data_IF_838309226613
#
_entry.id   IF_838309226613
#
_cell.length_a   1.000
_cell.length_b   1.000
_cell.length_c   1.000
_cell.angle_alpha   90.00
_cell.angle_beta   90.00
_cell.angle_gamma   90.00
#
_symmetry.space_group_name_H-M   'P 1'
#
loop_
_entity.id
_entity.type
_entity.pdbx_description
1 polymer ?
#
# COMPACT_ATOMS: atom_id res chain seq x y z
N UNK A 1 21.04 -26.46 11.00
CA UNK A 1 20.88 -25.74 11.09
C UNK A 1 19.34 -25.73 12.27
N UNK A 2 19.38 -25.08 13.24
CA UNK A 2 18.27 -24.93 13.90
C UNK A 2 17.66 -23.85 14.08
N UNK A 3 16.46 -23.80 13.25
CA UNK A 3 15.51 -22.43 13.65
C UNK A 3 15.58 -22.53 15.25
N UNK A 4 15.52 -21.80 16.13
CA UNK A 4 15.13 -21.20 17.10
C UNK A 4 12.95 -21.17 17.05
N UNK A 5 12.86 -21.89 17.94
CA UNK A 5 11.58 -21.94 18.59
C UNK A 5 11.54 -20.75 19.69
N UNK A 6 10.25 -20.20 18.58
CA UNK A 6 10.21 -18.53 19.40
C UNK A 6 8.83 -19.17 20.62
N UNK A 7 9.47 -18.82 21.95
CA UNK A 7 7.90 -19.00 22.74
C UNK A 7 7.01 -18.35 22.37
N UNK A 8 5.71 -18.91 22.15
CA UNK A 8 5.06 -17.96 22.02
C UNK A 8 4.44 -17.42 23.84
N UNK A 9 4.77 -15.77 23.39
CA UNK A 9 4.66 -15.08 23.97
C UNK A 9 3.44 -14.69 23.45
N UNK A 10 2.05 -14.56 24.26
CA UNK A 10 0.84 -13.88 23.75
C UNK A 10 1.89 -12.43 23.83
N UNK A 11 1.89 -11.66 22.68
CA UNK A 11 2.32 -10.52 22.65
C UNK A 11 1.32 -9.50 23.36
N UNK A 12 1.97 -8.60 23.53
CA UNK A 12 1.81 -7.48 23.50
C UNK A 12 1.45 -6.79 22.46
N UNK A 13 0.45 -5.58 22.36
CA UNK A 13 -0.08 -5.20 20.68
C UNK A 13 1.39 -4.69 20.21
N UNK A 14 1.91 -5.01 19.06
CA UNK A 14 2.51 -4.40 17.34
C UNK A 14 4.01 -4.99 17.67
N UNK A 15 3.78 -6.62 18.00
CA UNK A 15 5.28 -7.07 17.19
C UNK A 15 5.04 -8.41 16.92
N UNK A 16 4.90 -8.41 15.53
CA UNK A 16 4.34 -10.32 15.02
C UNK A 16 3.82 -9.98 13.40
N UNK A 17 4.64 -11.44 12.94
CA UNK A 17 3.73 -11.67 11.12
C UNK A 17 2.35 -12.12 11.66
N UNK A 18 1.92 -11.56 10.39
CA UNK A 18 0.30 -12.08 10.10
C UNK A 18 0.17 -13.65 10.75
N UNK A 19 -0.86 -14.37 10.69
CA UNK A 19 -0.79 -15.76 10.74
C UNK A 19 -1.68 -16.15 9.57
N UNK A 20 -2.71 -15.20 9.32
CA UNK A 20 -3.58 -15.49 7.91
C UNK A 20 -3.12 -14.23 7.29
N UNK A 21 -4.02 -14.51 5.92
CA UNK A 21 -4.04 -13.59 4.90
C UNK A 21 -5.12 -12.38 4.96
N UNK A 22 -4.39 -11.08 5.29
CA UNK A 22 -4.77 -9.90 5.87
C UNK A 22 -5.08 -8.88 4.69
N UNK A 23 -6.05 -8.20 4.92
CA UNK A 23 -5.93 -7.18 3.77
C UNK A 23 -5.69 -5.43 4.52
N UNK A 24 -4.88 -4.38 4.01
CA UNK A 24 -4.57 -3.44 4.85
C UNK A 24 -4.78 -1.96 3.58
N UNK A 25 -5.33 -1.19 4.03
CA UNK A 25 -5.02 0.41 3.44
C UNK A 25 -4.05 0.74 3.69
N UNK A 26 -3.13 1.03 2.47
CA UNK A 26 -1.39 1.90 3.26
C UNK A 26 -1.93 3.28 2.16
N UNK A 27 -1.58 4.47 2.84
CA UNK A 27 -1.65 5.75 2.20
C UNK A 27 0.29 6.08 2.06
N UNK A 28 0.07 6.99 1.02
CA UNK A 28 1.18 7.53 0.03
C UNK A 28 2.72 7.54 1.69
N UNK A 29 1.87 8.50 2.68
CA UNK A 29 3.03 8.29 3.87
C UNK A 29 3.24 7.04 4.40
N UNK A 30 2.84 5.76 3.98
CA UNK A 30 2.65 4.66 4.40
C UNK A 30 2.45 3.96 6.05
N UNK A 31 1.55 5.23 6.31
CA UNK A 31 0.47 4.99 7.25
C UNK A 31 -0.19 3.05 7.11
N UNK A 32 -0.25 2.16 7.85
CA UNK A 32 -0.86 0.90 7.17
C UNK A 32 -2.24 1.11 8.39
N UNK A 33 -3.26 0.40 8.03
CA UNK A 33 -4.25 0.73 8.48
C UNK A 33 -5.48 -0.70 7.84
N UNK A 34 -6.14 -1.49 8.77
CA UNK A 34 -7.12 -2.37 8.73
C UNK A 34 -7.69 -2.39 7.34
N UNK A 35 -8.56 -2.93 6.56
CA UNK A 35 -9.40 -2.21 5.33
C UNK A 35 -10.46 -2.96 6.68
N UNK A 36 -11.58 -1.27 6.19
CA UNK A 36 -12.45 -1.09 6.66
C UNK A 36 -13.78 -0.11 5.53
N UNK A 37 -14.77 -0.21 5.09
CA UNK A 37 -15.49 0.67 4.43
C UNK A 37 -15.76 2.11 4.81
N UNK A 38 -15.95 1.78 5.71
CA UNK A 38 -16.21 3.34 7.12
C UNK A 38 -14.74 3.88 6.61
N UNK A 39 -13.73 3.70 7.09
CA UNK A 39 -12.58 3.96 7.11
C UNK A 39 -11.88 4.46 5.59
N UNK A 40 -12.08 3.68 4.29
CA UNK A 40 -11.98 3.82 3.14
C UNK A 40 -12.83 5.11 2.84
N UNK A 41 -14.00 5.41 2.55
CA UNK A 41 -15.03 6.60 2.47
C UNK A 41 -14.89 7.84 3.70
N UNK A 42 -13.77 7.47 4.67
CA UNK A 42 -13.59 8.56 5.04
C UNK A 42 -12.40 9.30 4.48
N UNK A 43 -11.29 8.32 4.49
CA UNK A 43 -10.11 8.72 3.65
C UNK A 43 -10.45 9.73 2.17
N UNK A 44 -10.94 8.87 1.48
CA UNK A 44 -11.34 9.66 0.25
C UNK A 44 -11.90 11.03 0.94
N UNK A 45 -13.04 11.34 1.86
CA UNK A 45 -13.84 12.40 1.66
C UNK A 45 -12.56 13.63 2.38
N UNK A 46 -11.15 13.29 3.29
CA UNK A 46 -10.16 14.25 3.80
C UNK A 46 -9.70 14.34 2.33
N UNK A 47 -9.43 13.81 1.93
CA UNK A 47 -8.39 14.17 0.38
C UNK A 47 -9.22 14.99 -0.43
N UNK A 48 -10.52 15.07 -0.60
CA UNK A 48 -11.75 15.68 -1.34
C UNK A 48 -11.82 15.59 -2.93
N UNK A 49 -11.33 14.12 -2.97
CA UNK A 49 -11.03 13.80 -4.47
C UNK A 49 -13.15 13.24 -4.67
N UNK A 50 -13.37 13.78 -6.19
CA UNK A 50 -14.41 13.20 -6.55
C UNK A 50 -14.91 12.05 -7.13
N UNK A 51 -15.18 11.36 -6.64
CA UNK A 51 -15.84 9.67 -6.73
C UNK A 51 -15.12 9.19 -8.61
N UNK A 52 -14.95 9.87 -9.44
CA UNK A 52 -15.54 9.60 -10.82
C UNK A 52 -13.97 10.14 -10.89
N UNK A 53 -12.84 10.51 -10.29
CA UNK A 53 -11.62 10.90 -10.67
C UNK A 53 -10.48 9.52 -9.89
N UNK A 54 -11.31 8.96 -9.20
CA UNK A 54 -10.60 7.55 -8.35
C UNK A 54 -10.62 6.72 -9.60
N UNK A 55 -9.54 6.13 -9.83
CA UNK A 55 -8.74 4.99 -10.92
C UNK A 55 -8.30 4.00 -9.90
N UNK A 56 -8.69 2.66 -10.10
CA UNK A 56 -8.16 1.52 -9.93
C UNK A 56 -6.91 0.59 -10.23
N UNK A 57 -6.37 0.55 -9.73
CA UNK A 57 -4.65 0.05 -10.75
C UNK A 57 -3.99 -1.17 -9.73
N UNK A 58 -4.25 -2.03 -10.44
CA UNK A 58 -3.76 -3.22 -10.00
C UNK A 58 -2.09 -3.01 -10.22
N UNK A 59 -0.89 -3.67 -9.50
CA UNK A 59 0.22 -3.31 -9.29
C UNK A 59 1.18 -4.53 -8.47
N UNK A 60 2.17 -4.98 -8.90
CA UNK A 60 2.47 -6.54 -8.71
C UNK A 60 4.03 -5.66 -7.77
N UNK A 61 3.74 -6.41 -6.71
CA UNK A 61 4.95 -5.81 -5.59
C UNK A 61 5.96 -6.95 -5.71
N UNK A 62 6.98 -6.92 -6.12
CA UNK A 62 8.56 -7.44 -6.30
C UNK A 62 9.23 -7.28 -5.39
N UNK A 63 10.70 -8.17 -5.45
CA UNK A 63 11.70 -7.60 -4.92
C UNK A 63 12.17 -5.91 -5.53
N UNK A 64 12.27 -5.65 -6.49
CA UNK A 64 12.69 -4.60 -7.32
C UNK A 64 11.58 -3.17 -6.66
N UNK A 65 10.47 -3.22 -6.62
CA UNK A 65 9.39 -2.86 -6.20
C UNK A 65 9.54 -2.44 -4.66
N UNK A 66 9.65 -3.77 -3.84
CA UNK A 66 9.68 -3.47 -2.43
C UNK A 66 11.26 -2.58 -2.39
N UNK A 67 12.02 -2.58 -3.09
CA UNK A 67 13.30 -1.84 -2.68
C UNK A 67 13.14 -0.64 -3.02
N UNK A 68 12.89 -0.32 -3.99
CA UNK A 68 12.80 0.94 -4.82
C UNK A 68 11.65 1.64 -3.64
N UNK A 69 10.49 1.03 -3.25
CA UNK A 69 9.13 1.59 -1.90
C UNK A 69 10.15 1.97 -0.57
N UNK A 70 11.22 1.30 -0.22
CA UNK A 70 12.26 1.41 0.47
C UNK A 70 12.72 2.44 0.68
N UNK A 71 13.21 2.55 -0.29
CA UNK A 71 14.18 3.80 -1.02
C UNK A 71 13.30 5.30 -0.35
N UNK A 72 12.11 4.70 -1.48
CA UNK A 72 11.48 6.26 -1.51
C UNK A 72 11.13 6.42 -0.07
N UNK A 73 10.80 5.81 0.71
CA UNK A 73 10.16 5.82 2.11
C UNK A 73 11.07 6.68 3.10
N UNK A 74 12.30 6.49 2.98
CA UNK A 74 13.44 7.77 3.77
C UNK A 74 13.55 8.98 2.78
N UNK A 75 13.08 9.64 1.50
CA UNK A 75 13.11 10.55 0.98
C UNK A 75 12.08 11.51 0.73
N UNK A 76 11.02 11.05 0.39
CA UNK A 76 9.60 10.98 0.11
C UNK A 76 8.63 11.51 1.00
N UNK A 77 7.95 12.30 0.89
CA UNK A 77 6.49 11.73 1.68
C UNK A 77 5.44 11.26 0.87
N UNK A 78 5.62 11.02 -0.40
CA UNK A 78 5.00 10.38 -1.38
C UNK A 78 5.42 9.29 -1.80
N UNK A 79 5.63 8.19 -1.15
CA UNK A 79 6.48 7.00 -1.57
C UNK A 79 5.59 5.93 -2.34
N UNK A 80 4.64 5.82 -2.61
CA UNK A 80 3.59 4.67 -3.20
C UNK A 80 3.80 5.59 -4.23
N UNK A 81 3.54 6.96 -4.72
CA UNK A 81 2.98 7.47 -5.63
C UNK A 81 4.45 7.68 -6.59
N UNK A 82 5.53 7.39 -5.83
CA UNK A 82 7.08 7.56 -5.98
C UNK A 82 7.69 6.20 -7.36
N UNK A 83 7.03 4.89 -6.85
CA UNK A 83 7.33 3.49 -6.50
C UNK A 83 6.45 3.43 -7.76
N UNK A 84 5.20 3.83 -7.84
CA UNK A 84 4.52 3.00 -8.39
C UNK A 84 3.98 3.57 -9.74
N UNK A 85 3.58 4.80 -9.58
CA UNK A 85 2.76 6.12 -10.55
C UNK A 85 4.00 6.34 -11.27
N UNK A 86 4.78 7.62 -10.80
CA UNK A 86 5.89 8.36 -11.44
C UNK A 86 6.62 7.71 -12.68
N UNK A 87 6.88 6.42 -12.98
CA UNK A 87 7.54 5.46 -13.55
C UNK A 87 6.63 5.30 -14.72
N UNK A 88 5.34 5.31 -14.83
CA UNK A 88 4.37 5.15 -16.21
C UNK A 88 4.08 6.08 -17.09
N UNK A 89 4.04 5.18 -18.01
CA UNK A 89 4.12 6.74 -19.06
C UNK A 89 2.20 6.73 -19.02
N UNK A 90 2.35 8.38 -18.90
CA UNK A 90 0.95 8.86 -19.13
C UNK A 90 -0.08 8.29 -20.02
N UNK A 91 0.25 7.91 -21.31
CA UNK A 91 -0.47 7.44 -22.00
C UNK A 91 -0.94 5.66 -21.89
N UNK A 92 -0.23 4.93 -21.21
CA UNK A 92 -0.31 3.39 -20.95
C UNK A 92 -1.58 3.84 -19.18
N UNK A 93 -1.41 4.90 -18.70
CA UNK A 93 -2.18 5.12 -17.24
C UNK A 93 -3.46 5.32 -17.89
N UNK A 94 -3.85 5.99 -19.11
CA UNK A 94 -4.85 6.81 -19.66
C UNK A 94 -5.82 5.59 -20.19
N UNK A 95 -4.80 4.22 -21.00
CA UNK A 95 -5.09 3.23 -21.87
C UNK A 95 -5.84 2.20 -21.06
N UNK A 96 -5.09 1.96 -19.83
CA UNK A 96 -5.63 0.82 -19.12
C UNK A 96 -6.99 1.67 -18.00
N UNK A 97 -7.06 2.70 -18.10
CA UNK A 97 -8.37 3.48 -17.33
C UNK A 97 -9.72 3.14 -18.31
N UNK A 98 -9.21 3.84 -19.79
CA UNK A 98 -10.59 3.65 -20.42
C UNK A 98 -10.76 2.51 -21.47
N UNK A 99 -10.14 1.16 -20.74
CA UNK A 99 -10.54 -0.19 -21.32
C UNK A 99 -12.03 -0.41 -20.41
N UNK A 100 -11.76 0.24 -19.88
CA UNK A 100 -13.46 -0.89 -18.58
C UNK A 100 -15.10 -0.06 -19.99
#
# INVERSE_FOLDING_TARGET
>A
MMDPKSSYKEGTEGDGFLLDPAMFTVSDDLVVTPISPASELSLLEKLKIPLNDIHVCEVQVGREEASRLLAASFVSESALTDTFIRKMPKDAFISDVLKE
#
